data_IF_772395784519
#
_entry.id   IF_772395784519
#
_cell.length_a   1.000
_cell.length_b   1.000
_cell.length_c   1.000
_cell.angle_alpha   90.00
_cell.angle_beta   90.00
_cell.angle_gamma   90.00
#
_symmetry.space_group_name_H-M   'P 1'
#
loop_
_entity.id
_entity.type
_entity.pdbx_description
1 polymer ?
#
# COMPACT_ATOMS: atom_id res chain seq x y z
N UNK A 1 -9.70 5.86 11.44
CA UNK A 1 -9.11 5.11 10.06
C UNK A 1 -9.89 3.63 10.50
N UNK A 2 -9.49 3.01 9.19
CA UNK A 2 -10.53 2.32 8.01
C UNK A 2 -9.45 1.47 7.69
N UNK A 3 -8.87 -0.12 7.89
CA UNK A 3 -7.99 -0.69 7.09
C UNK A 3 -9.35 -1.43 5.56
N UNK A 4 -8.63 -1.12 4.60
CA UNK A 4 -9.57 -1.14 3.60
C UNK A 4 -8.88 -2.38 2.41
N UNK A 5 -9.22 -3.11 1.29
CA UNK A 5 -9.00 -3.81 0.55
C UNK A 5 -8.17 -2.89 -0.61
N UNK A 6 -7.27 -2.65 -0.90
CA UNK A 6 -6.57 -1.85 -1.98
C UNK A 6 -7.11 -1.73 -3.34
N UNK A 7 -7.86 -0.52 -3.99
CA UNK A 7 -7.68 -0.18 -5.06
C UNK A 7 -7.26 0.20 -6.20
N UNK A 8 -7.62 0.27 -7.46
CA UNK A 8 -6.71 0.50 -8.64
C UNK A 8 -6.51 2.57 -8.20
N UNK A 9 -7.04 2.81 -7.58
CA UNK A 9 -6.94 4.28 -7.35
C UNK A 9 -5.66 4.50 -6.19
N UNK A 10 -5.89 3.39 -5.43
CA UNK A 10 -4.25 3.57 -4.64
C UNK A 10 -3.08 3.27 -4.96
N UNK A 11 -3.27 2.92 -6.24
CA UNK A 11 -1.67 2.88 -6.85
C UNK A 11 -0.67 4.10 -7.45
N UNK A 12 -1.58 4.83 -7.52
CA UNK A 12 -0.72 6.61 -7.65
C UNK A 12 -0.32 6.98 -6.88
N UNK A 13 -1.23 7.26 -5.56
CA UNK A 13 -0.45 7.86 -4.27
C UNK A 13 0.40 6.65 -3.65
N UNK A 14 0.43 5.70 -4.31
CA UNK A 14 1.39 4.52 -3.18
C UNK A 14 2.72 4.65 -3.98
N UNK A 15 2.97 4.66 -5.71
CA UNK A 15 4.12 5.22 -6.21
C UNK A 15 4.47 6.32 -6.22
N UNK A 16 3.64 7.33 -5.26
CA UNK A 16 4.25 8.64 -5.03
C UNK A 16 4.94 8.65 -3.72
N UNK A 17 4.63 7.82 -2.44
CA UNK A 17 5.24 7.20 -1.83
C UNK A 17 6.45 6.70 -1.59
N UNK A 18 6.59 5.46 -2.75
CA UNK A 18 7.83 4.79 -2.88
C UNK A 18 8.41 5.69 -3.51
N UNK A 19 8.60 6.75 -3.92
CA UNK A 19 9.57 7.32 -4.80
C UNK A 19 10.32 8.75 -3.50
N UNK A 20 8.77 8.64 -2.70
CA UNK A 20 9.86 9.57 -1.29
C UNK A 20 11.02 9.15 -0.45
N UNK A 21 11.82 9.77 -0.49
CA UNK A 21 13.43 9.31 -0.22
C UNK A 21 13.01 9.18 1.56
N UNK A 22 12.15 10.15 2.24
CA UNK A 22 12.23 9.85 3.57
C UNK A 22 11.52 8.50 3.83
N UNK A 23 10.69 8.24 3.26
CA UNK A 23 9.67 6.76 3.44
C UNK A 23 10.35 5.67 3.11
N UNK A 24 11.77 5.93 2.09
CA UNK A 24 12.34 4.67 1.62
C UNK A 24 13.86 5.00 2.30
N UNK A 25 14.09 5.94 3.06
CA UNK A 25 15.25 5.52 4.06
C UNK A 25 16.06 4.05 4.37
N UNK A 26 14.91 3.28 5.11
CA UNK A 26 15.08 1.91 4.95
C UNK A 26 15.26 0.96 3.98
N UNK A 27 14.81 1.20 2.80
CA UNK A 27 14.94 0.76 1.10
C UNK A 27 16.07 0.84 1.01
N UNK A 28 16.30 -0.39 0.20
CA UNK A 28 17.68 -0.74 -0.80
C UNK A 28 17.72 0.44 -1.90
N UNK A 29 16.82 0.93 -2.72
CA UNK A 29 16.11 1.98 -3.01
C UNK A 29 14.78 2.26 -3.04
N UNK A 30 14.82 3.22 -3.96
CA UNK A 30 13.30 4.07 -4.37
C UNK A 30 12.86 3.60 -5.39
N UNK A 31 11.47 3.16 -5.49
CA UNK A 31 10.78 2.33 -6.96
C UNK A 31 10.68 3.34 -7.92
N UNK A 32 10.54 2.82 -9.05
CA UNK A 32 10.14 3.51 -10.03
C UNK A 32 8.21 3.50 -9.78
N UNK A 33 8.02 4.10 -10.87
CA UNK A 33 6.04 3.98 -10.82
C UNK A 33 5.80 2.79 -11.36
N UNK A 34 6.33 2.22 -12.34
CA UNK A 34 6.17 0.81 -12.73
C UNK A 34 6.07 -0.01 -11.70
N UNK A 35 7.32 -0.17 -11.30
CA UNK A 35 7.86 -0.92 -9.54
C UNK A 35 7.07 -1.32 -8.52
N UNK A 36 6.78 0.16 -8.46
CA UNK A 36 5.72 0.04 -7.42
C UNK A 36 4.23 -0.02 -7.57
N UNK A 37 3.44 0.24 -9.45
CA UNK A 37 2.34 -0.24 -9.44
C UNK A 37 1.91 -1.94 -9.89
N UNK A 38 3.47 -2.33 -10.13
CA UNK A 38 3.39 -3.97 -10.18
C UNK A 38 3.08 -5.05 -8.11
N UNK A 39 3.87 -3.76 -7.67
CA UNK A 39 4.20 -4.34 -6.32
C UNK A 39 2.46 -4.08 -5.73
N UNK A 40 1.71 -3.16 -5.81
CA UNK A 40 0.92 -2.69 -5.25
C UNK A 40 -0.06 -3.81 -5.87
N UNK A 41 -0.24 -4.39 -7.05
CA UNK A 41 -0.99 -5.30 -7.31
C UNK A 41 -0.98 -6.41 -7.21
N UNK A 42 0.27 -7.17 -6.75
CA UNK A 42 0.42 -8.09 -5.89
C UNK A 42 0.48 -7.71 -4.58
N UNK A 43 0.22 -6.88 -4.30
CA UNK A 43 -0.41 -6.72 -2.38
C UNK A 43 -2.01 -7.47 -2.72
N UNK A 44 -2.32 -6.61 -3.56
CA UNK A 44 -3.95 -6.70 -3.55
C UNK A 44 -3.87 -8.16 -4.10
N UNK A 45 -3.28 -8.61 -4.70
CA UNK A 45 -3.90 -10.19 -4.93
C UNK A 45 -3.62 -10.94 -3.83
N UNK A 46 -2.46 -10.82 -3.34
CA UNK A 46 -1.84 -11.58 -1.97
C UNK A 46 -2.67 -11.46 -0.64
N UNK A 47 -3.51 -10.49 -0.36
CA UNK A 47 -4.70 -10.28 0.14
C UNK A 47 -5.80 -10.83 0.17
N UNK A 48 -5.76 -10.69 -1.13
CA UNK A 48 -7.53 -11.32 -1.75
C UNK A 48 -6.89 -13.03 -1.75
N UNK A 49 -5.99 -13.44 -2.12
CA UNK A 49 -5.69 -14.88 -1.92
C UNK A 49 -5.51 -15.31 -0.34
N UNK A 50 -5.08 -14.45 0.66
CA UNK A 50 -4.53 -15.16 2.03
C UNK A 50 -5.44 -14.79 3.19
N UNK A 51 -6.29 -13.26 2.75
CA UNK A 51 -7.69 -12.59 4.05
C UNK A 51 -6.56 -11.48 4.40
N UNK A 52 -4.82 -11.64 4.47
CA UNK A 52 -4.15 -10.56 5.35
C UNK A 52 -3.11 -10.43 4.40
N UNK A 53 -2.51 -9.29 5.06
CA UNK A 53 -1.41 -8.64 4.31
C UNK A 53 -0.99 -6.96 4.64
N UNK A 54 -0.53 -6.34 3.90
CA UNK A 54 -0.40 -4.55 4.16
C UNK A 54 -1.58 -4.05 3.07
N UNK A 55 -2.57 -3.72 4.39
CA UNK A 55 -4.20 -3.27 3.68
C UNK A 55 -4.10 -1.51 3.71
N UNK A 56 -4.55 -1.05 3.00
CA UNK A 56 -4.71 0.41 2.61
C UNK A 56 -5.35 0.79 3.43
N UNK A 57 -4.82 1.98 4.50
CA UNK A 57 -5.55 2.39 5.35
C UNK A 57 -6.06 3.66 5.11
N UNK A 58 -7.36 3.70 5.52
CA UNK A 58 -8.04 5.27 4.92
C UNK A 58 -8.20 5.84 6.32
N UNK A 59 -8.47 7.34 6.33
CA UNK A 59 -8.75 8.19 7.67
C UNK A 59 -9.84 9.00 6.88
N UNK A 60 -11.06 8.30 7.55
CA UNK A 60 -12.67 9.47 7.17
C UNK A 60 -11.97 11.11 7.46
N UNK A 61 -12.14 11.58 6.35
CA UNK A 61 -12.07 13.28 7.02
C UNK A 61 -10.61 13.71 6.01
N UNK A 62 -9.73 12.88 5.60
CA UNK A 62 -8.48 13.42 5.04
C UNK A 62 -8.21 12.38 4.05
N UNK A 63 -7.05 12.59 2.82
CA UNK A 63 -6.69 12.15 1.74
C UNK A 63 -7.07 10.49 1.57
N UNK A 64 -7.14 9.58 1.11
CA UNK A 64 -7.80 8.00 1.22
C UNK A 64 -6.84 6.81 1.58
N UNK A 65 -5.28 7.57 1.33
CA UNK A 65 -4.28 6.22 1.58
C UNK A 65 -3.25 6.63 2.09
N UNK A 66 -2.94 6.00 3.35
CA UNK A 66 -1.56 5.50 3.94
C UNK A 66 -1.73 3.97 4.05
N UNK A 67 -0.46 3.40 3.80
CA UNK A 67 -0.61 2.11 4.10
C UNK A 67 0.10 1.74 5.29
N UNK A 68 -0.83 0.26 5.71
CA UNK A 68 -0.44 -0.25 7.01
C UNK A 68 -0.40 -1.69 7.13
N UNK A 69 0.12 -2.40 8.14
CA UNK A 69 0.28 -3.77 8.52
C UNK A 69 -1.33 -4.20 9.28
N UNK A 70 -1.52 -5.32 8.97
CA UNK A 70 -2.31 -5.85 9.99
C UNK A 70 -2.21 -7.61 9.88
N UNK A 71 -2.21 -8.11 11.19
CA UNK A 71 -2.27 -9.60 11.15
C UNK A 71 -4.09 -9.91 11.68
N UNK A 72 -4.63 -10.18 11.21
CA UNK A 72 -6.16 -10.84 11.13
C UNK A 72 -5.96 -12.50 11.81
N UNK A 73 -5.81 -12.11 13.16
CA UNK A 73 -6.20 -13.54 13.82
C UNK A 73 -7.62 -13.62 14.74
N UNK A 74 -8.19 -14.94 14.13
CA UNK A 74 -9.06 -15.66 14.47
C UNK A 74 -9.03 -15.75 16.02
#
# INVERSE_FOLDING_TARGET
MILRQWDDEDLYPFSQMCRDKDVMEFFLKPLTEEESYSMGRRIKSLIAERGWGLWAVEIPGQSKFRSGYSEIRY
#
